data_IF_250124115631
#
_entry.id   IF_250124115631
#
_cell.length_a   1.000
_cell.length_b   1.000
_cell.length_c   1.000
_cell.angle_alpha   90.00
_cell.angle_beta   90.00
_cell.angle_gamma   90.00
#
_symmetry.space_group_name_H-M   'P 1'
#
loop_
_entity.id
_entity.type
_entity.pdbx_description
1 polymer ?
#
# COMPACT_ATOMS: atom_id res chain seq x y z
N UNK A 1 8.93 -14.26 9.21
CA UNK A 1 9.20 -13.92 7.39
C UNK A 1 8.66 -12.75 7.73
N UNK A 2 9.58 -11.71 7.56
CA UNK A 2 9.64 -10.62 7.30
C UNK A 2 8.70 -10.33 5.95
N UNK A 3 7.37 -9.60 5.69
CA UNK A 3 6.56 -9.52 4.85
C UNK A 3 7.36 -8.35 4.40
N UNK A 4 6.87 -8.30 2.76
CA UNK A 4 7.75 -6.97 1.89
C UNK A 4 6.40 -6.72 1.16
N UNK A 5 6.65 -5.39 0.83
CA UNK A 5 5.43 -4.83 0.17
C UNK A 5 5.45 -5.18 -1.48
N UNK A 6 4.41 -5.47 -2.30
CA UNK A 6 4.48 -5.18 -3.81
C UNK A 6 3.51 -4.40 -4.28
N UNK A 7 3.89 -4.07 -5.69
CA UNK A 7 2.65 -2.97 -6.59
C UNK A 7 1.53 -3.64 -6.18
N UNK A 8 -0.33 -2.56 -6.23
CA UNK A 8 -0.53 -3.01 -6.33
C UNK A 8 -1.40 -3.97 -4.79
N UNK A 9 -0.27 -4.23 -4.22
CA UNK A 9 -1.42 -4.89 -2.46
C UNK A 9 -1.85 -4.00 -1.96
N UNK A 10 -2.81 -4.69 -1.23
CA UNK A 10 -3.82 -3.63 -0.80
C UNK A 10 -3.77 -3.83 1.02
N UNK A 11 -3.36 -2.70 1.67
CA UNK A 11 -3.55 -2.73 3.31
C UNK A 11 -4.64 -1.88 4.17
N UNK A 12 -4.52 -2.23 5.10
CA UNK A 12 -5.22 -1.17 6.19
C UNK A 12 -3.63 -0.35 6.54
N UNK A 13 -4.29 0.98 6.80
CA UNK A 13 -3.31 1.60 7.45
C UNK A 13 -4.07 3.20 8.10
N UNK A 14 -3.67 3.06 9.25
CA UNK A 14 -4.90 4.13 10.13
C UNK A 14 -5.65 4.25 9.99
N UNK A 15 -6.83 2.45 10.13
CA UNK A 15 -8.20 2.75 9.60
C UNK A 15 -8.57 2.45 8.37
N UNK A 16 -7.51 3.33 7.82
CA UNK A 16 -7.91 3.21 5.66
C UNK A 16 -7.34 1.96 5.31
N UNK A 17 -8.02 2.12 3.97
CA UNK A 17 -7.43 0.99 2.80
C UNK A 17 -6.66 2.17 1.87
N UNK A 18 -5.70 1.33 1.93
CA UNK A 18 -4.76 1.97 0.65
C UNK A 18 -3.91 1.04 -0.25
N UNK A 19 -3.73 1.56 -1.09
CA UNK A 19 -3.07 0.19 -2.42
C UNK A 19 -1.45 1.01 -2.65
N UNK A 20 -0.44 0.15 -2.22
CA UNK A 20 0.30 0.33 -2.83
C UNK A 20 1.29 0.92 -4.52
N UNK A 21 1.48 2.22 -4.60
CA UNK A 21 1.64 2.80 -6.30
C UNK A 21 2.70 2.98 -6.54
N UNK A 22 3.41 2.51 -5.79
CA UNK A 22 4.97 3.29 -6.38
C UNK A 22 6.04 2.29 -5.11
N UNK A 23 7.28 1.92 -5.84
CA UNK A 23 8.65 1.49 -4.86
C UNK A 23 9.98 1.92 -5.21
N UNK A 24 10.73 2.50 -4.57
CA UNK A 24 11.91 2.79 -5.02
C UNK A 24 13.07 2.57 -3.35
N UNK A 25 13.90 2.46 -4.08
CA UNK A 25 15.43 2.77 -3.11
C UNK A 25 15.62 4.30 -2.90
N UNK A 26 15.67 4.95 -1.91
CA UNK A 26 16.37 6.22 -1.49
C UNK A 26 17.63 6.38 -1.88
N UNK A 27 18.63 7.14 -1.92
CA UNK A 27 20.03 7.51 -1.87
C UNK A 27 20.34 7.17 -0.58
N UNK A 28 20.12 6.42 -0.23
CA UNK A 28 20.75 5.87 1.06
C UNK A 28 20.42 4.49 1.20
N UNK A 29 20.13 4.18 0.19
CA UNK A 29 19.43 2.39 0.86
C UNK A 29 18.41 2.25 0.92
N UNK A 30 17.54 2.99 1.61
CA UNK A 30 16.30 2.50 2.40
C UNK A 30 15.18 2.31 1.02
N UNK A 31 14.61 1.08 1.33
CA UNK A 31 13.47 0.65 0.36
C UNK A 31 12.53 1.63 1.29
N UNK A 32 11.83 2.52 0.13
CA UNK A 32 10.68 3.61 0.43
C UNK A 32 9.11 3.00 -0.71
N UNK A 33 8.57 3.32 -0.68
CA UNK A 33 6.79 3.18 -0.47
C UNK A 33 5.68 4.46 -1.47
N UNK A 34 4.89 4.45 -2.04
CA UNK A 34 4.06 5.36 -1.88
C UNK A 34 2.75 4.78 -2.21
N UNK A 35 1.52 5.09 -1.26
CA UNK A 35 0.44 4.32 -1.20
C UNK A 35 -0.47 5.77 -1.73
N UNK A 36 -1.77 5.15 -2.59
CA UNK A 36 -2.72 5.93 -2.76
C UNK A 36 -3.50 5.34 -1.91
N UNK A 37 -5.18 6.31 -1.68
CA UNK A 37 -6.10 6.10 -1.74
C UNK A 37 -7.05 6.88 -2.19
N UNK A 38 -8.12 6.00 -2.47
CA UNK A 38 -9.52 7.19 -3.30
C UNK A 38 -10.42 7.41 -2.35
N UNK A 39 -10.52 8.61 -1.79
CA UNK A 39 -11.56 9.08 -0.89
C UNK A 39 -12.75 10.11 -1.53
N UNK A 40 -13.89 10.05 -2.01
CA UNK A 40 -14.86 10.79 -2.54
C UNK A 40 -14.54 10.82 -3.44
N UNK A 41 -13.89 10.81 -4.54
CA UNK A 41 -13.08 11.21 -5.45
C UNK A 41 -12.06 12.10 -6.10
N UNK A 42 -11.38 12.18 -4.52
CA UNK A 42 -9.79 12.73 -4.22
C UNK A 42 -8.93 11.62 -4.09
N UNK A 43 -7.78 11.24 -5.27
CA UNK A 43 -6.50 10.59 -4.82
C UNK A 43 -5.64 11.34 -3.50
N UNK A 44 -5.67 11.21 -2.80
CA UNK A 44 -4.60 11.37 -1.63
C UNK A 44 -3.74 9.67 -1.62
N UNK A 45 -2.24 10.98 -2.19
CA UNK A 45 -1.29 9.71 -1.83
C UNK A 45 -0.16 10.16 -0.79
N UNK A 46 0.28 9.02 -0.75
CA UNK A 46 1.67 9.48 0.78
C UNK A 46 2.77 8.59 0.02
N UNK A 47 4.29 9.06 0.69
CA UNK A 47 5.32 8.27 0.64
C UNK A 47 6.49 7.94 1.81
N UNK A 48 6.52 6.78 2.67
CA UNK A 48 7.47 6.35 3.53
C UNK A 48 8.14 5.55 3.46
N UNK A 49 8.88 5.36 4.47
CA UNK A 49 9.82 3.67 4.43
C UNK A 49 8.99 2.89 4.50
N UNK A 50 9.52 1.39 3.58
CA UNK A 50 8.68 0.37 3.70
C UNK A 50 8.65 -0.30 5.71
N UNK A 51 9.36 -0.17 6.31
CA UNK A 51 9.64 -0.73 7.37
C UNK A 51 8.91 0.42 8.36
N UNK A 52 8.49 1.71 8.00
CA UNK A 52 7.80 2.60 8.82
C UNK A 52 6.15 2.17 8.74
N UNK A 53 5.95 1.81 7.29
CA UNK A 53 4.69 1.40 6.91
C UNK A 53 4.06 0.43 7.47
N UNK A 54 4.93 -0.67 7.17
CA UNK A 54 4.82 -2.41 7.82
C UNK A 54 4.59 -2.58 9.19
N UNK A 55 4.88 -1.62 9.94
CA UNK A 55 5.05 -1.63 11.40
C UNK A 55 3.61 -1.16 11.72
N UNK A 56 2.76 -0.48 10.95
CA UNK A 56 1.42 -0.27 11.44
C UNK A 56 0.18 -0.81 10.72
N UNK A 57 0.76 -0.88 9.31
CA UNK A 57 -0.37 -1.62 8.21
C UNK A 57 -0.46 -2.94 8.14
N UNK A 58 -1.95 -3.46 7.99
CA UNK A 58 -2.40 -4.72 7.80
C UNK A 58 -2.55 -5.50 6.50
N UNK A 59 -2.07 -6.17 5.71
CA UNK A 59 -2.42 -6.65 4.41
C UNK A 59 -3.58 -7.16 4.47
N UNK A 60 -4.37 -6.88 3.50
CA UNK A 60 -5.52 -7.07 2.85
C UNK A 60 -5.98 -8.12 1.71
N UNK A 61 -5.11 -7.13 0.95
CA UNK A 61 -5.31 -8.10 -0.82
C UNK A 61 -3.94 -7.97 -1.03
N UNK A 62 -3.51 -9.73 -1.73
CA UNK A 62 -2.39 -9.70 -2.56
C UNK A 62 -2.57 -8.71 -4.21
N UNK A 63 -1.02 -8.48 -4.49
CA UNK A 63 -1.49 -8.18 -5.56
C UNK A 63 -2.16 -9.25 -6.93
N UNK A 64 -2.93 -8.64 -7.35
CA UNK A 64 -3.37 -9.34 -8.81
C UNK A 64 -4.23 -10.21 -7.99
N UNK A 65 -4.70 -10.22 -6.75
CA UNK A 65 -6.23 -11.10 -6.26
C UNK A 65 -7.04 -9.91 -6.58
N UNK A 66 -8.00 -10.94 -7.34
CA UNK A 66 -9.22 -10.07 -8.21
C UNK A 66 -9.92 -9.37 -7.44
N UNK A 67 -10.34 -8.00 -6.62
CA UNK A 67 -11.07 -7.68 -6.57
C UNK A 67 -12.64 -8.16 -6.87
N UNK A 68 -13.27 -9.15 -6.66
CA UNK A 68 -14.47 -9.94 -7.09
C UNK A 68 -15.58 -8.95 -6.77
N UNK A 69 -15.58 -7.86 -7.22
CA UNK A 69 -16.59 -7.08 -8.20
C UNK A 69 -18.13 -7.83 -7.88
N UNK A 70 -18.42 -8.58 -6.44
CA UNK A 70 -19.79 -9.24 -6.06
C UNK A 70 -20.80 -7.82 -5.88
N UNK A 71 -21.00 -7.07 -6.63
CA UNK A 71 -22.83 -6.89 -6.41
C UNK A 71 -23.43 -6.03 -7.19
N UNK A 72 -23.70 -6.40 -8.45
CA UNK A 72 -25.35 -6.82 -8.57
C UNK A 72 -25.66 -7.48 -9.69
#
# INVERSE_FOLDING_TARGET
>A
MTHKTEMWQVYRFQDVDVTVIQQWVDPFGRPMLRFGLDRDGEVLAAGLPEAEFLAEATLLAEAGSELVEGAR
#
